data_IF_510494658407
#
_entry.id   IF_510494658407
#
_cell.length_a   1.000
_cell.length_b   1.000
_cell.length_c   1.000
_cell.angle_alpha   90.00
_cell.angle_beta   90.00
_cell.angle_gamma   90.00
#
_symmetry.space_group_name_H-M   'P 1'
#
loop_
_entity.id
_entity.type
_entity.pdbx_description
1 polymer ?
#
# COMPACT_ATOMS: atom_id res chain seq x y z
N UNK A 1 -8.59 -22.27 -0.97
CA UNK A 1 -9.04 -23.15 0.32
C UNK A 1 -8.45 -22.66 1.48
N UNK A 2 -8.88 -21.50 2.30
CA UNK A 2 -8.29 -21.02 3.58
C UNK A 2 -9.12 -22.18 4.29
N UNK A 3 -8.09 -23.50 4.87
CA UNK A 3 -8.10 -24.49 5.54
C UNK A 3 -7.63 -23.73 6.74
N UNK A 4 -8.50 -23.74 8.52
CA UNK A 4 -7.82 -24.01 9.38
C UNK A 4 -6.10 -24.27 9.32
N UNK A 5 -5.20 -23.46 9.49
CA UNK A 5 -4.00 -23.94 9.36
C UNK A 5 -3.63 -23.67 10.69
N UNK A 6 -3.84 -25.30 11.67
CA UNK A 6 -3.21 -24.96 13.19
C UNK A 6 -1.43 -24.97 12.88
N UNK A 7 -0.76 -24.29 12.48
CA UNK A 7 0.87 -24.07 12.18
C UNK A 7 1.07 -24.26 14.10
N UNK A 8 1.96 -24.89 14.17
CA UNK A 8 2.26 -25.36 15.65
C UNK A 8 2.33 -23.64 16.08
N UNK A 9 1.85 -23.43 17.54
CA UNK A 9 1.82 -22.53 17.71
C UNK A 9 2.90 -21.40 18.29
N UNK A 10 3.85 -21.51 17.67
CA UNK A 10 5.46 -20.46 17.34
C UNK A 10 5.99 -20.47 15.87
N UNK A 11 4.89 -20.91 14.97
CA UNK A 11 5.87 -20.25 13.53
C UNK A 11 5.17 -19.11 12.67
N UNK A 12 5.24 -17.64 13.31
CA UNK A 12 4.76 -16.90 13.13
C UNK A 12 5.98 -16.28 11.36
N UNK A 13 5.72 -15.70 10.59
CA UNK A 13 6.22 -14.87 9.89
C UNK A 13 6.87 -13.73 10.37
N UNK A 14 8.24 -13.40 9.81
CA UNK A 14 9.26 -12.34 9.96
C UNK A 14 8.35 -11.31 9.53
N UNK A 15 7.26 -10.58 10.16
CA UNK A 15 6.25 -9.33 9.65
C UNK A 15 6.09 -8.02 10.49
N UNK A 16 5.16 -7.33 10.14
CA UNK A 16 5.07 -5.89 11.12
C UNK A 16 3.80 -5.56 10.14
N UNK A 17 2.68 -4.59 11.26
CA UNK A 17 2.27 -3.79 10.69
C UNK A 17 2.98 -2.47 10.41
N UNK A 18 3.01 -1.91 9.09
CA UNK A 18 3.56 -0.22 8.77
C UNK A 18 2.83 0.80 9.11
N UNK A 19 2.63 1.83 9.82
CA UNK A 19 1.82 2.84 9.94
C UNK A 19 2.49 4.38 9.85
N UNK A 20 2.09 5.03 8.58
CA UNK A 20 2.50 6.42 8.08
C UNK A 20 1.28 7.37 8.81
N UNK A 21 2.03 8.15 9.86
CA UNK A 21 0.71 8.95 10.38
C UNK A 21 1.62 10.37 11.17
N UNK A 22 0.65 11.17 10.70
CA UNK A 22 1.17 12.56 11.86
C UNK A 22 0.58 12.42 13.35
N UNK A 23 0.63 13.60 13.87
CA UNK A 23 0.45 13.48 15.26
C UNK A 23 -1.09 13.98 15.32
N UNK A 24 -1.67 14.76 14.52
CA UNK A 24 -3.20 15.02 13.78
C UNK A 24 -3.97 14.08 13.93
N UNK A 25 -3.59 13.31 13.00
CA UNK A 25 -4.21 12.17 12.78
C UNK A 25 -4.78 10.94 13.87
N UNK A 26 -4.21 11.19 14.83
CA UNK A 26 -4.44 10.25 16.30
C UNK A 26 -5.81 9.51 15.93
N UNK A 27 -6.91 10.27 16.47
CA UNK A 27 -8.19 9.54 16.41
C UNK A 27 -8.26 8.39 15.31
N UNK A 28 -8.04 8.99 13.84
CA UNK A 28 -8.09 7.86 12.87
C UNK A 28 -6.98 6.89 13.18
N UNK A 29 -6.06 7.38 13.45
CA UNK A 29 -5.11 5.60 13.70
C UNK A 29 -6.03 4.93 14.72
N UNK A 30 -6.42 5.79 15.73
CA UNK A 30 -7.05 5.08 16.87
C UNK A 30 -7.96 4.04 16.36
N UNK A 31 -8.64 4.59 15.19
CA UNK A 31 -9.94 3.92 14.91
C UNK A 31 -9.47 2.60 14.53
N UNK A 32 -8.39 2.69 13.65
CA UNK A 32 -8.17 1.44 12.53
C UNK A 32 -7.48 0.47 13.40
N UNK A 33 -6.46 0.92 14.48
CA UNK A 33 -6.21 0.24 15.42
C UNK A 33 -7.19 -0.74 16.34
N UNK A 34 -8.29 -0.18 16.46
CA UNK A 34 -9.32 -0.53 17.70
C UNK A 34 -9.80 -2.04 16.29
N UNK A 35 -10.17 -1.65 15.09
CA UNK A 35 -10.45 -2.33 14.40
C UNK A 35 -9.56 -3.48 13.70
N UNK A 36 -8.66 -3.59 13.74
CA UNK A 36 -7.48 -4.62 13.27
C UNK A 36 -6.78 -5.67 14.57
N UNK A 37 -7.36 -4.80 15.64
CA UNK A 37 -7.27 -5.80 17.10
C UNK A 37 -8.23 -6.08 17.22
N UNK A 38 -9.34 -5.99 17.19
CA UNK A 38 -10.92 -6.70 17.16
C UNK A 38 -10.29 -7.94 16.45
N UNK A 39 -10.45 -7.72 15.01
CA UNK A 39 -11.09 -8.68 13.66
C UNK A 39 -9.65 -9.79 13.54
N UNK A 40 -8.18 -9.05 14.55
CA UNK A 40 -6.99 -9.99 13.86
C UNK A 40 -5.83 -10.24 14.65
N UNK A 41 -5.53 -8.95 15.10
CA UNK A 41 -3.84 -9.10 15.99
C UNK A 41 -4.31 -9.18 17.21
N UNK A 42 -5.08 -8.95 17.86
CA UNK A 42 -5.30 -9.40 19.35
C UNK A 42 -4.58 -10.57 19.52
N UNK A 43 -5.00 -11.82 18.34
CA UNK A 43 -4.77 -13.15 18.65
C UNK A 43 -3.26 -13.12 18.08
N UNK A 44 -2.90 -12.68 17.53
CA UNK A 44 -1.41 -13.20 16.44
C UNK A 44 -0.14 -12.17 16.93
N UNK A 45 -0.45 -10.76 17.64
CA UNK A 45 0.18 -10.05 18.25
C UNK A 45 1.87 -9.78 17.36
N UNK A 46 1.85 -9.48 16.23
CA UNK A 46 2.67 -8.84 14.82
C UNK A 46 3.00 -7.60 15.27
N UNK A 47 3.88 -6.96 15.47
CA UNK A 47 4.64 -5.77 15.84
C UNK A 47 3.84 -4.35 15.21
N UNK A 48 4.20 -3.18 15.13
CA UNK A 48 3.65 -1.90 14.38
C UNK A 48 4.67 -1.37 14.93
N UNK A 49 4.48 -0.61 13.70
CA UNK A 49 6.10 0.27 13.06
C UNK A 49 5.09 1.62 12.80
N UNK A 50 5.86 3.15 13.63
CA UNK A 50 4.87 3.89 13.58
C UNK A 50 5.94 4.92 12.60
N UNK A 51 5.72 5.80 11.48
CA UNK A 51 6.54 6.38 10.85
C UNK A 51 6.09 7.54 10.47
N UNK A 52 6.53 8.85 11.26
CA UNK A 52 6.33 10.18 11.03
C UNK A 52 7.47 11.00 10.29
N UNK A 53 6.97 11.82 9.24
CA UNK A 53 7.92 13.10 8.85
C UNK A 53 8.67 14.04 10.36
N UNK A 54 7.54 14.24 11.33
CA UNK A 54 7.83 14.65 12.75
C UNK A 54 8.21 13.61 13.41
N UNK A 55 8.29 14.14 14.69
CA UNK A 55 8.44 13.41 16.31
C UNK A 55 6.95 13.28 16.57
N UNK A 56 6.70 11.92 16.82
CA UNK A 56 5.74 11.83 17.46
C UNK A 56 5.60 12.52 19.30
N UNK A 57 4.53 13.19 19.21
CA UNK A 57 4.13 13.44 20.67
C UNK A 57 3.92 12.17 21.36
N UNK A 58 3.90 12.35 22.95
CA UNK A 58 3.96 11.58 24.09
C UNK A 58 2.84 11.31 24.08
N UNK A 59 1.84 12.34 23.68
CA UNK A 59 0.20 11.55 23.89
C UNK A 59 0.16 11.06 22.64
N UNK A 60 0.18 10.74 21.67
CA UNK A 60 -0.16 10.03 20.35
C UNK A 60 0.27 8.86 20.70
N UNK A 61 1.96 8.62 21.02
CA UNK A 61 2.45 7.40 21.65
C UNK A 61 1.94 6.99 22.74
N UNK A 62 1.36 7.47 24.16
CA UNK A 62 0.47 6.84 24.98
C UNK A 62 -1.10 6.14 24.66
N UNK A 63 -1.85 7.28 23.41
CA UNK A 63 -2.82 6.39 23.24
C UNK A 63 -2.87 4.90 22.02
N UNK A 64 -1.51 5.06 21.34
CA UNK A 64 -0.95 3.76 20.54
C UNK A 64 -1.23 2.66 21.56
N UNK A 65 -0.11 2.90 22.25
CA UNK A 65 0.33 1.73 23.13
C UNK A 65 -0.75 1.57 24.38
N UNK A 66 -1.99 2.23 24.31
CA UNK A 66 -3.06 1.81 25.71
C UNK A 66 -4.24 0.71 24.65
N UNK A 67 -3.98 0.72 23.19
CA UNK A 67 -4.50 -0.17 22.60
C UNK A 67 -4.50 -1.23 21.82
N UNK A 68 -3.22 -1.41 22.32
CA UNK A 68 -2.77 -3.27 21.61
C UNK A 68 -1.65 -3.52 23.08
N UNK A 69 -1.39 -5.24 23.11
CA UNK A 69 -0.53 -5.45 24.11
C UNK A 69 0.91 -6.25 23.14
N UNK A 70 0.40 -5.87 21.75
CA UNK A 70 1.80 -6.10 20.60
C UNK A 70 2.75 -4.98 20.79
N UNK A 71 3.85 -5.64 20.21
CA UNK A 71 4.80 -4.53 20.27
C UNK A 71 4.94 -3.04 19.16
N UNK A 72 5.41 -2.20 19.96
CA UNK A 72 5.39 -0.74 18.92
C UNK A 72 6.12 -0.61 18.93
N UNK A 73 6.88 0.60 18.19
CA UNK A 73 8.38 1.27 17.73
C UNK A 73 7.43 2.63 17.35
N UNK A 74 8.38 3.26 17.02
CA UNK A 74 7.52 5.21 16.43
C UNK A 74 9.00 4.90 15.77
N UNK A 75 8.88 5.18 14.74
CA UNK A 75 10.01 6.17 14.12
C UNK A 75 9.97 7.62 13.17
N UNK A 76 11.13 8.42 13.03
CA UNK A 76 11.69 9.78 12.93
C UNK A 76 11.54 9.09 10.91
N UNK A 77 10.95 9.77 10.34
CA UNK A 77 11.98 9.43 8.61
C UNK A 77 12.71 10.43 8.78
N UNK A 78 14.08 10.06 7.79
CA UNK A 78 15.31 10.71 8.04
C UNK A 78 14.65 11.33 6.85
N UNK A 79 15.40 12.80 6.44
CA UNK A 79 14.83 14.14 6.10
C UNK A 79 15.24 13.79 4.46
N UNK A 80 16.35 12.55 4.14
CA UNK A 80 16.36 12.83 2.76
C UNK A 80 15.48 11.49 2.16
N UNK A 81 14.71 10.91 3.01
CA UNK A 81 14.06 10.00 2.27
C UNK A 81 12.63 10.99 2.23
N UNK A 82 11.81 11.58 3.34
CA UNK A 82 10.80 12.75 2.82
C UNK A 82 10.99 13.89 2.48
N UNK A 83 11.76 14.84 1.96
CA UNK A 83 11.83 16.27 1.49
C UNK A 83 12.55 15.60 0.08
N UNK A 84 12.19 17.02 -0.52
CA UNK A 84 11.97 16.82 -2.25
C UNK A 84 13.52 17.06 -2.11
N UNK A 85 14.05 16.14 -2.96
CA UNK A 85 15.68 16.34 -3.21
C UNK A 85 16.15 17.33 -4.39
N UNK A 86 17.16 17.90 -4.28
CA UNK A 86 17.63 18.86 -4.84
C UNK A 86 17.84 18.26 -6.35
N UNK A 87 17.60 17.74 -7.04
CA UNK A 87 17.86 18.02 -8.88
C UNK A 87 16.41 18.05 -9.17
N UNK A 88 15.23 17.77 -8.55
CA UNK A 88 13.87 18.68 -8.86
C UNK A 88 13.91 20.17 -8.57
N UNK A 89 13.45 20.97 -10.03
CA UNK A 89 13.21 22.50 -10.05
C UNK A 89 12.04 22.68 -9.27
N UNK A 90 12.15 23.19 -8.62
CA UNK A 90 11.07 23.92 -7.60
C UNK A 90 10.15 24.94 -8.24
N UNK A 91 10.89 25.52 -9.10
CA UNK A 91 10.38 26.74 -10.01
C UNK A 91 8.63 25.76 -10.91
N UNK A 92 9.56 24.48 -11.62
CA UNK A 92 8.80 23.76 -12.62
C UNK A 92 7.67 23.25 -11.73
N UNK A 93 8.33 22.54 -10.13
CA UNK A 93 6.95 22.01 -9.63
C UNK A 93 6.28 22.74 -8.64
N UNK A 94 6.50 23.76 -8.64
CA UNK A 94 5.47 24.84 -8.09
C UNK A 94 4.64 25.42 -8.74
N UNK A 95 4.72 25.68 -10.37
CA UNK A 95 3.86 25.87 -11.46
C UNK A 95 2.53 24.61 -11.55
N UNK A 96 3.49 23.61 -11.49
CA UNK A 96 2.63 22.17 -11.52
C UNK A 96 1.92 21.87 -10.37
N UNK A 97 1.79 22.20 -9.00
CA UNK A 97 1.28 22.53 -8.06
C UNK A 97 -0.06 23.45 -8.38
N UNK A 98 0.34 24.81 -8.61
CA UNK A 98 -0.45 26.01 -8.89
C UNK A 98 -1.53 25.80 -10.29
N UNK A 99 -1.48 25.21 -10.96
CA UNK A 99 -2.04 24.24 -12.26
C UNK A 99 -2.51 23.31 -11.40
N UNK A 100 -2.38 22.31 -10.88
CA UNK A 100 -3.18 21.23 -10.24
C UNK A 100 -4.55 21.80 -9.50
N UNK A 101 -4.07 22.44 -8.42
CA UNK A 101 -4.80 23.21 -7.76
C UNK A 101 -5.51 24.01 -8.03
N UNK A 102 -5.79 24.62 -9.51
CA UNK A 102 -6.42 25.75 -10.19
C UNK A 102 -7.72 24.43 -10.82
N UNK A 103 -6.64 23.58 -11.29
CA UNK A 103 -7.63 22.02 -12.22
C UNK A 103 -8.91 21.51 -11.22
N UNK A 104 -8.58 21.64 -10.00
CA UNK A 104 -9.38 21.00 -9.08
C UNK A 104 -8.94 19.81 -8.20
N UNK A 105 -7.42 18.94 -9.21
CA UNK A 105 -6.97 17.77 -8.84
C UNK A 105 -7.26 17.68 -7.56
N UNK A 106 -7.44 16.71 -6.95
CA UNK A 106 -7.31 16.14 -5.34
C UNK A 106 -6.15 16.08 -5.13
N UNK A 107 -5.91 16.75 -3.93
CA UNK A 107 -3.86 16.85 -3.26
C UNK A 107 -3.33 17.44 -4.03
N UNK A 108 -3.67 18.40 -5.54
CA UNK A 108 -2.68 19.19 -5.99
C UNK A 108 -2.06 20.00 -5.64
N UNK A 109 -2.25 20.72 -4.89
CA UNK A 109 -1.36 21.96 -4.37
C UNK A 109 -1.00 21.47 -2.74
N UNK A 110 -1.15 19.95 -2.29
CA UNK A 110 -0.32 19.77 -0.75
C UNK A 110 0.83 19.42 -1.05
N UNK A 111 1.38 18.79 0.39
CA UNK A 111 2.85 18.52 0.85
C UNK A 111 2.28 16.94 0.56
N UNK A 112 1.67 16.34 -0.06
CA UNK A 112 0.81 14.86 -0.18
C UNK A 112 2.19 14.24 -1.07
N UNK A 113 2.58 14.67 -2.15
CA UNK A 113 4.05 14.40 -2.63
C UNK A 113 5.10 13.90 -2.39
N UNK A 114 5.72 14.45 -0.86
CA UNK A 114 6.78 13.51 -0.33
C UNK A 114 6.35 12.12 0.47
N UNK A 115 4.94 12.10 0.57
CA UNK A 115 4.08 10.63 1.42
C UNK A 115 4.37 9.86 0.10
N UNK A 116 3.83 9.83 -1.43
CA UNK A 116 3.98 9.08 -2.37
C UNK A 116 5.01 8.81 -2.38
N UNK A 117 6.02 9.56 -2.56
CA UNK A 117 7.54 9.14 -2.68
C UNK A 117 8.08 8.55 -1.78
N UNK A 118 7.79 8.52 -0.29
CA UNK A 118 8.16 8.12 0.50
C UNK A 118 7.70 6.62 0.60
N UNK A 119 6.42 6.13 0.32
CA UNK A 119 5.42 4.80 -0.05
C UNK A 119 6.11 4.23 -0.79
N UNK A 120 6.66 4.72 -1.85
CA UNK A 120 7.04 4.19 -3.54
C UNK A 120 8.82 3.95 -3.41
N UNK A 121 9.26 4.12 -2.30
CA UNK A 121 10.71 4.23 -2.54
C UNK A 121 11.57 3.88 -1.20
N UNK A 122 11.04 4.41 0.10
CA UNK A 122 11.52 4.61 1.14
C UNK A 122 11.32 3.92 2.47
N UNK A 123 10.03 3.67 2.65
CA UNK A 123 9.63 2.85 3.82
C UNK A 123 10.03 1.54 3.99
N UNK A 124 10.39 0.99 3.50
CA UNK A 124 11.05 -0.53 3.60
C UNK A 124 12.55 -0.55 3.67
N UNK A 125 13.38 0.67 3.47
CA UNK A 125 14.04 0.98 4.13
C UNK A 125 14.50 1.90 5.07
N UNK A 126 13.40 2.01 5.93
CA UNK A 126 13.68 2.57 7.33
C UNK A 126 14.03 1.91 8.13
N UNK A 127 15.30 2.57 9.38
CA UNK A 127 15.97 1.81 10.13
C UNK A 127 15.33 0.49 10.80
N UNK A 128 14.03 0.75 11.33
CA UNK A 128 13.05 0.04 11.76
C UNK A 128 12.42 -1.26 11.15
N UNK A 129 12.36 -0.55 9.89
CA UNK A 129 11.47 -1.97 8.86
C UNK A 129 12.69 -2.96 8.28
N UNK A 130 14.16 -2.67 8.50
CA UNK A 130 15.06 -3.52 7.74
C UNK A 130 15.13 -4.97 8.46
N UNK A 131 14.61 -4.83 9.48
CA UNK A 131 14.78 -6.49 10.66
C UNK A 131 13.45 -7.13 10.02
N UNK A 132 12.33 -6.70 9.40
CA UNK A 132 11.30 -7.18 8.57
C UNK A 132 11.15 -7.75 7.43
N UNK A 133 10.46 -8.90 7.05
CA UNK A 133 10.08 -9.63 5.64
C UNK A 133 8.92 -8.91 5.15
N UNK A 134 7.77 -8.91 6.16
CA UNK A 134 6.31 -8.81 5.39
C UNK A 134 6.21 -7.43 5.86
N UNK A 135 5.21 -6.30 5.35
CA UNK A 135 4.55 -5.70 6.18
C UNK A 135 3.00 -5.64 6.17
N UNK A 136 2.56 -5.68 6.53
CA UNK A 136 0.94 -4.79 6.21
C UNK A 136 0.90 -3.16 6.21
N UNK A 137 0.38 -2.59 5.31
CA UNK A 137 -0.10 -1.09 5.60
C UNK A 137 -1.30 -1.00 6.22
N UNK A 138 -1.13 0.23 6.83
CA UNK A 138 -2.66 0.27 7.71
C UNK A 138 -2.73 2.15 7.88
N UNK A 139 -3.43 2.38 7.16
CA UNK A 139 -3.96 3.84 7.42
C UNK A 139 -4.72 4.37 8.37
N UNK A 140 -4.78 5.88 8.88
CA UNK A 140 -5.58 6.45 9.82
C UNK A 140 -7.10 6.26 9.02
N UNK A 141 -8.17 5.58 10.00
CA UNK A 141 -9.48 5.97 9.20
C UNK A 141 -9.96 4.78 8.68
N UNK A 142 -9.33 3.64 8.69
CA UNK A 142 -10.07 1.98 7.27
C UNK A 142 -10.46 1.43 8.96
N UNK A 143 -11.59 0.82 8.26
CA UNK A 143 -12.48 -0.34 8.92
C UNK A 143 -12.18 -1.81 8.56
N UNK A 144 -11.96 -2.31 9.30
CA UNK A 144 -11.88 -3.97 9.21
C UNK A 144 -13.30 -4.40 9.45
N UNK A 145 -13.87 -5.17 8.34
CA UNK A 145 -15.43 -5.66 8.27
C UNK A 145 -15.84 -6.92 8.37
N UNK A 146 -14.69 -8.09 8.91
CA UNK A 146 -14.53 -9.80 8.67
C UNK A 146 -13.41 -9.77 9.70
N UNK A 147 -13.62 -10.83 10.27
CA UNK A 147 -12.92 -11.64 11.39
C UNK A 147 -11.91 -11.92 10.79
N UNK A 148 -10.47 -12.28 10.67
CA UNK A 148 -9.87 -12.42 9.94
C UNK A 148 -9.15 -14.01 10.99
N UNK A 149 -9.68 -15.03 10.48
CA UNK A 149 -9.28 -16.10 11.27
C UNK A 149 -8.25 -17.17 10.39
N UNK A 150 -7.46 -16.54 9.94
CA UNK A 150 -5.95 -17.31 9.56
C UNK A 150 -4.89 -15.97 9.83
N UNK A 151 -3.76 -16.37 9.73
CA UNK A 151 -2.53 -15.90 9.00
C UNK A 151 -2.32 -15.19 8.08
N UNK A 152 -2.68 -13.81 7.94
CA UNK A 152 -2.20 -13.44 6.13
C UNK A 152 -1.06 -13.56 5.81
N UNK A 153 0.40 -13.29 6.90
CA UNK A 153 1.65 -12.97 6.48
C UNK A 153 2.31 -14.89 6.69
N UNK A 154 1.83 -15.32 7.18
CA UNK A 154 2.04 -16.74 7.02
C UNK A 154 1.56 -17.47 5.68
N UNK A 155 0.52 -16.92 5.70
CA UNK A 155 -0.10 -17.12 4.23
C UNK A 155 0.55 -16.79 3.29
N UNK A 156 1.16 -15.79 3.17
CA UNK A 156 1.93 -15.34 2.26
C UNK A 156 3.43 -15.82 1.76
N UNK A 157 4.23 -16.08 3.23
CA UNK A 157 5.15 -16.77 2.93
C UNK A 157 5.09 -18.58 2.40
N UNK A 158 4.19 -19.06 3.08
CA UNK A 158 3.77 -20.39 2.68
C UNK A 158 3.57 -20.43 1.25
N UNK A 159 2.61 -19.91 0.70
CA UNK A 159 2.33 -20.07 -0.89
C UNK A 159 3.12 -18.88 -1.87
N UNK A 160 4.56 -18.14 -1.02
CA UNK A 160 5.45 -17.69 -1.86
C UNK A 160 4.62 -16.41 -2.91
N UNK A 161 3.98 -15.49 -2.09
CA UNK A 161 2.87 -13.92 -2.41
C UNK A 161 4.25 -13.58 -1.83
N UNK A 162 3.91 -12.18 -3.51
CA UNK A 162 5.01 -11.05 -3.14
C UNK A 162 4.08 -9.65 -2.70
N UNK A 163 3.13 -9.67 -3.30
CA UNK A 163 2.21 -8.35 -3.21
C UNK A 163 0.75 -9.15 -3.07
N UNK A 164 -0.20 -8.62 -1.89
CA UNK A 164 -1.61 -8.72 -1.49
C UNK A 164 -2.43 -7.08 -1.39
N UNK A 165 -3.37 -7.55 -1.62
CA UNK A 165 -4.50 -6.31 -1.95
C UNK A 165 -6.12 -7.06 -1.95
N UNK A 166 -7.02 -5.63 -1.38
CA UNK A 166 -8.24 -5.97 -1.04
C UNK A 166 -9.43 -5.23 -1.76
N UNK A 167 -8.29 -4.15 -2.71
CA UNK A 167 -9.04 -3.28 -3.90
C UNK A 167 -8.22 -2.90 -4.71
N UNK A 168 -9.28 -2.57 -6.08
CA UNK A 168 -8.60 -1.54 -7.17
C UNK A 168 -9.32 -1.05 -8.10
N UNK A 169 -8.31 0.13 -8.11
CA UNK A 169 -9.03 1.58 -8.63
C UNK A 169 -8.49 2.28 -10.27
N UNK A 170 -9.34 2.87 -10.60
CA UNK A 170 -8.56 3.85 -11.75
C UNK A 170 -8.12 5.02 -11.06
N UNK A 171 -7.04 5.43 -11.69
CA UNK A 171 -6.08 7.14 -10.83
C UNK A 171 -6.37 7.86 -11.86
N UNK A 172 -6.51 9.26 -11.11
CA UNK A 172 -6.79 10.27 -11.99
C UNK A 172 -5.39 10.32 -13.12
N UNK A 173 -6.02 10.49 -14.38
CA UNK A 173 -5.29 10.46 -15.29
C UNK A 173 -4.15 11.91 -15.53
N UNK A 174 -4.65 12.95 -14.92
CA UNK A 174 -4.13 14.22 -15.36
C UNK A 174 -2.71 13.93 -13.91
N UNK A 175 -2.40 13.08 -13.06
CA UNK A 175 -1.51 12.74 -11.84
C UNK A 175 -0.43 12.31 -12.19
N UNK A 176 -0.42 11.25 -13.08
CA UNK A 176 0.55 10.12 -13.95
C UNK A 176 0.30 10.42 -15.64
N UNK A 177 0.19 11.31 -16.16
CA UNK A 177 0.19 12.13 -17.72
C UNK A 177 1.78 11.56 -18.30
N UNK A 178 2.93 11.29 -17.40
CA UNK A 178 3.96 10.43 -18.15
C UNK A 178 4.39 9.49 -17.23
N UNK A 179 3.72 8.65 -16.19
CA UNK A 179 4.01 7.64 -15.65
C UNK A 179 4.41 6.40 -16.77
N UNK A 180 3.18 6.04 -17.37
CA UNK A 180 3.28 5.10 -18.35
C UNK A 180 4.52 4.90 -19.41
N UNK A 181 4.50 6.14 -20.16
CA UNK A 181 5.40 6.27 -21.21
C UNK A 181 7.08 6.02 -20.59
N UNK A 182 7.08 6.83 -18.95
CA UNK A 182 8.57 6.66 -18.49
C UNK A 182 8.56 5.49 -17.64
N UNK A 183 7.88 4.56 -17.74
CA UNK A 183 8.10 3.17 -17.17
C UNK A 183 8.39 2.22 -18.61
N UNK A 184 7.91 2.76 -19.59
CA UNK A 184 8.16 1.96 -20.81
C UNK A 184 9.84 2.47 -21.66
N UNK A 185 9.79 3.44 -21.01
CA UNK A 185 11.67 3.47 -21.16
C UNK A 185 12.40 3.31 -20.45
N UNK A 186 11.56 2.80 -19.15
CA UNK A 186 12.79 1.91 -18.28
C UNK A 186 12.62 0.63 -18.84
N UNK A 187 11.98 -0.11 -19.31
CA UNK A 187 11.18 -1.78 -19.68
C UNK A 187 12.47 -1.63 -21.13
N UNK A 188 12.14 -0.47 -22.15
CA UNK A 188 12.83 -0.79 -23.05
C UNK A 188 14.62 -0.54 -22.63
N UNK A 189 15.13 -0.12 -21.55
CA UNK A 189 16.61 -0.19 -20.91
C UNK A 189 16.59 -1.17 -20.52
N UNK A 190 16.06 -2.28 -19.78
CA UNK A 190 15.71 -3.31 -18.58
C UNK A 190 14.97 -3.81 -19.20
N UNK A 191 15.05 -4.96 -20.38
CA UNK A 191 14.19 -5.86 -20.93
C UNK A 191 14.09 -6.94 -19.86
N UNK A 192 14.75 -7.46 -18.80
CA UNK A 192 15.08 -8.41 -18.57
C UNK A 192 14.40 -8.23 -17.08
N UNK A 193 13.91 -7.12 -16.94
CA UNK A 193 12.78 -6.77 -15.40
C UNK A 193 11.58 -7.50 -15.76
N UNK A 194 10.78 -7.51 -17.05
CA UNK A 194 9.55 -8.18 -16.85
C UNK A 194 9.82 -9.52 -16.78
N UNK A 195 8.64 -10.20 -15.47
CA UNK A 195 8.59 -11.13 -15.44
C UNK A 195 7.66 -11.69 -16.57
N UNK A 196 8.00 -13.47 -17.19
CA UNK A 196 7.45 -13.80 -18.93
C UNK A 196 5.81 -14.10 -18.35
N UNK A 197 5.20 -14.07 -17.28
CA UNK A 197 4.07 -14.54 -16.91
C UNK A 197 3.28 -13.10 -15.94
N UNK A 198 3.54 -11.72 -16.41
CA UNK A 198 3.10 -11.12 -16.12
C UNK A 198 1.82 -10.47 -15.89
N UNK A 199 0.97 -9.24 -15.17
CA UNK A 199 -0.33 -8.96 -15.34
C UNK A 199 -0.36 -7.94 -15.86
N UNK A 200 0.47 -7.35 -17.12
CA UNK A 200 0.35 -6.34 -17.84
C UNK A 200 -1.38 -6.42 -18.43
N UNK A 201 -2.00 -7.25 -18.85
CA UNK A 201 -3.89 -7.15 -18.77
C UNK A 201 -4.75 -6.23 -17.78
N UNK A 202 -4.27 -6.38 -16.90
CA UNK A 202 -4.58 -5.51 -15.29
C UNK A 202 -4.42 -4.13 -15.95
N UNK A 203 -3.41 -3.87 -16.24
CA UNK A 203 -3.02 -2.11 -16.55
C UNK A 203 -2.81 -1.79 -17.86
N UNK A 204 -3.39 -2.42 -18.64
CA UNK A 204 -3.33 -2.42 -20.30
C UNK A 204 -4.35 -2.93 -20.96
N UNK A 205 -5.24 -1.94 -21.41
CA UNK A 205 -6.59 -3.15 -22.39
C UNK A 205 -5.96 -3.34 -24.48
N UNK A 206 -4.51 -2.48 -24.17
CA UNK A 206 -4.18 -2.58 -25.52
C UNK A 206 -2.44 -3.00 -25.54
N UNK A 207 -2.47 -4.03 -25.19
CA UNK A 207 -0.60 -4.52 -25.10
C UNK A 207 -0.21 -4.26 -24.91
N UNK A 208 -0.29 -3.11 -23.70
CA UNK A 208 0.87 -2.26 -23.52
C UNK A 208 0.92 -0.90 -24.00
N UNK A 209 0.69 -0.74 -25.34
CA UNK A 209 0.65 0.47 -25.50
C UNK A 209 -0.02 1.69 -24.43
N UNK A 210 -0.98 1.89 -24.28
CA UNK A 210 -1.34 2.86 -23.02
C UNK A 210 -1.56 2.10 -21.68
N UNK A 211 -2.01 2.84 -20.43
CA UNK A 211 -2.38 2.59 -19.28
C UNK A 211 -3.61 2.68 -19.47
N UNK A 212 -4.38 1.92 -18.53
CA UNK A 212 -5.80 2.04 -18.26
C UNK A 212 -5.76 2.18 -17.26
N UNK A 213 -5.03 2.65 -16.53
CA UNK A 213 -5.37 3.99 -15.48
C UNK A 213 -5.64 3.05 -14.21
N UNK A 214 -5.59 1.33 -14.20
CA UNK A 214 -6.28 0.36 -12.86
C UNK A 214 -5.09 0.77 -12.18
N UNK A 215 -4.79 0.46 -10.96
CA UNK A 215 -3.51 -0.16 -9.53
C UNK A 215 -4.80 -0.27 -8.60
N UNK A 216 -3.86 -1.41 -7.94
CA UNK A 216 -4.15 -2.05 -6.89
C UNK A 216 -4.30 -0.81 -5.66
N UNK A 217 -5.35 -0.43 -4.43
CA UNK A 217 -5.18 0.35 -4.02
C UNK A 217 -4.32 0.53 -2.45
N UNK A 218 -3.31 1.43 -2.44
CA UNK A 218 -2.11 1.37 -2.02
C UNK A 218 -2.31 1.50 -0.22
N UNK A 219 -3.38 1.87 0.29
CA UNK A 219 -3.93 1.93 1.39
C UNK A 219 -3.75 0.70 2.55
N UNK A 220 -4.15 -0.14 1.44
CA UNK A 220 -4.40 -1.48 2.03
C UNK A 220 -2.94 -2.49 1.39
N UNK A 221 -2.01 -3.06 1.84
CA UNK A 221 -1.31 -3.72 1.17
C UNK A 221 -0.48 -4.73 2.19
N UNK A 222 -0.46 -5.49 1.98
CA UNK A 222 0.38 -6.85 2.20
C UNK A 222 1.96 -7.33 1.58
N UNK A 223 2.62 -7.10 1.63
CA UNK A 223 3.58 -7.01 0.60
C UNK A 223 5.30 -8.04 1.60
N UNK A 224 6.09 -8.51 0.31
CA UNK A 224 7.08 -8.87 0.91
C UNK A 224 8.21 -7.45 0.22
N UNK A 225 8.92 -7.07 1.74
CA UNK A 225 9.90 -6.37 1.79
C UNK A 225 11.23 -6.66 0.73
N UNK A 226 11.22 -7.86 0.90
CA UNK A 226 12.53 -8.22 0.09
C UNK A 226 12.94 -8.17 -1.64
N UNK A 227 10.96 -7.84 -2.14
CA UNK A 227 11.01 -7.55 -3.46
C UNK A 227 11.30 -6.32 -3.77
N UNK A 228 11.15 -5.27 -2.49
CA UNK A 228 11.42 -3.79 -2.64
C UNK A 228 12.61 -3.46 -2.39
N UNK A 229 13.33 -4.21 -1.77
CA UNK A 229 14.77 -4.24 -1.54
C UNK A 229 15.29 -4.97 -3.17
N UNK A 230 14.97 -5.46 -3.55
CA UNK A 230 15.26 -6.14 -4.96
C UNK A 230 15.95 -5.18 -6.04
N UNK A 231 17.05 -5.77 -6.68
CA UNK A 231 17.53 -4.75 -7.68
C UNK A 231 16.20 -4.32 -8.59
N UNK A 232 15.54 -4.93 -9.58
CA UNK A 232 14.91 -4.70 -10.52
C UNK A 232 13.78 -2.83 -9.43
N UNK A 233 13.58 -3.57 -8.38
CA UNK A 233 12.07 -2.48 -7.70
C UNK A 233 13.34 -0.99 -7.34
N UNK A 234 14.56 -1.71 -6.84
CA UNK A 234 15.48 -0.64 -6.52
C UNK A 234 15.92 0.38 -7.67
N UNK A 235 16.23 -0.13 -8.92
CA UNK A 235 16.20 0.14 -10.13
C UNK A 235 15.27 1.12 -10.98
N UNK A 236 14.08 0.51 -10.93
CA UNK A 236 12.64 0.87 -11.09
C UNK A 236 12.50 2.59 -10.53
N UNK A 237 12.44 2.23 -8.99
CA UNK A 237 12.23 3.48 -8.05
C UNK A 237 12.89 5.04 -8.67
N UNK A 238 14.70 4.61 -8.21
CA UNK A 238 15.64 5.38 -9.13
C UNK A 238 15.47 5.87 -10.64
N UNK A 239 14.65 5.14 -11.22
CA UNK A 239 14.68 5.67 -12.42
C UNK A 239 13.28 7.16 -12.53
N UNK A 240 12.39 6.25 -11.64
CA UNK A 240 11.04 7.16 -11.32
C UNK A 240 11.40 8.39 -10.37
N UNK A 241 12.57 8.09 -9.56
CA UNK A 241 12.87 9.44 -8.80
C UNK A 241 13.50 10.45 -9.45
N UNK A 242 14.24 9.88 -10.33
CA UNK A 242 15.20 10.67 -11.31
C UNK A 242 14.58 11.58 -12.50
N UNK A 243 12.91 11.15 -12.59
CA UNK A 243 12.19 10.83 -13.79
C UNK A 243 11.55 13.08 -13.16
N UNK A 244 11.23 12.73 -11.71
CA UNK A 244 10.73 13.50 -11.26
C UNK A 244 9.04 13.49 -11.21
N UNK A 245 8.86 12.91 -11.61
CA UNK A 245 7.21 13.39 -11.96
C UNK A 245 6.28 12.58 -10.59
N UNK A 246 6.69 12.60 -9.27
CA UNK A 246 6.24 12.79 -8.25
C UNK A 246 6.02 14.34 -7.92
N UNK A 247 7.05 15.23 -8.33
CA UNK A 247 7.00 16.57 -8.34
C UNK A 247 6.39 17.19 -9.05
N UNK A 248 6.96 17.03 -9.94
CA UNK A 248 6.30 17.86 -11.89
C UNK A 248 4.83 17.22 -12.18
N UNK A 249 4.98 15.80 -11.60
CA UNK A 249 3.03 15.63 -11.62
C UNK A 249 2.79 15.92 -9.90
N UNK A 250 2.02 14.36 -10.12
CA UNK A 250 1.24 13.78 -8.74
C UNK A 250 1.51 12.21 -8.81
N UNK A 251 2.60 11.64 -9.30
CA UNK A 251 2.84 10.37 -9.27
C UNK A 251 2.42 9.73 -7.85
N UNK A 252 1.39 8.78 -7.86
CA UNK A 252 1.08 8.34 -6.30
C UNK A 252 1.67 6.92 -6.50
N UNK A 253 2.41 6.52 -4.72
CA UNK A 253 2.58 5.50 -4.44
C UNK A 253 1.72 3.86 -5.00
N UNK A 254 0.33 4.41 -5.46
CA UNK A 254 -0.97 3.58 -5.62
C UNK A 254 -0.23 2.89 -7.16
N UNK A 255 -0.13 3.59 -7.90
CA UNK A 255 0.12 3.07 -9.57
C UNK A 255 1.44 3.56 -9.47
N UNK A 256 2.33 3.55 -8.61
CA UNK A 256 3.65 3.36 -8.61
C UNK A 256 4.04 1.89 -8.82
N UNK A 257 3.39 1.20 -7.61
CA UNK A 257 3.55 -0.10 -6.82
C UNK A 257 2.85 -1.06 -7.46
N UNK A 258 1.76 -0.67 -8.48
CA UNK A 258 1.13 -1.64 -9.10
C UNK A 258 0.92 -1.64 -10.45
N UNK A 259 2.03 -1.06 -11.24
CA UNK A 259 2.65 -1.04 -12.40
C UNK A 259 4.10 -1.52 -12.12
N UNK A 260 4.90 -1.86 -11.51
CA UNK A 260 6.10 -2.14 -11.04
C UNK A 260 5.18 -4.23 -10.24
N UNK A 261 4.60 -4.31 -9.80
CA UNK A 261 3.82 -5.11 -9.26
C UNK A 261 3.11 -6.19 -10.49
N UNK A 262 2.60 -5.07 -11.54
CA UNK A 262 2.09 -6.12 -12.64
C UNK A 262 2.80 -6.36 -13.96
N UNK A 263 4.35 -5.77 -13.74
CA UNK A 263 4.94 -5.63 -15.32
C UNK A 263 6.35 -6.76 -14.57
N UNK A 264 6.64 -6.38 -12.91
CA UNK A 264 8.18 -7.24 -12.81
C UNK A 264 7.31 -8.22 -11.67
N UNK A 265 6.89 -8.99 -10.81
CA UNK A 265 5.89 -10.21 -11.42
C UNK A 265 5.17 -10.78 -11.76
N UNK A 266 5.14 -12.05 -11.69
CA UNK A 266 4.59 -13.32 -12.32
C UNK A 266 3.37 -13.31 -11.53
N UNK A 267 2.03 -13.43 -11.88
CA UNK A 267 0.58 -13.14 -12.11
C UNK A 267 0.04 -13.92 -10.75
N UNK A 268 1.59 -15.10 -9.93
CA UNK A 268 1.19 -16.24 -9.07
C UNK A 268 1.56 -15.61 -7.90
N UNK A 269 2.32 -14.97 -7.71
CA UNK A 269 3.24 -14.08 -6.99
C UNK A 269 1.95 -12.84 -6.51
N UNK A 270 1.13 -12.47 -6.91
CA UNK A 270 0.27 -11.63 -7.00
C UNK A 270 -1.16 -12.16 -6.08
N UNK A 271 -1.64 -11.83 -4.82
CA UNK A 271 -2.96 -12.23 -4.34
C UNK A 271 -4.25 -11.30 -3.99
N UNK A 272 -5.10 -11.72 -4.49
CA UNK A 272 -6.58 -11.26 -3.99
C UNK A 272 -6.64 -11.38 -2.33
N UNK A 273 -7.17 -10.97 -1.41
CA UNK A 273 -7.38 -10.85 -0.09
C UNK A 273 -9.06 -11.08 -0.20
N UNK A 274 -9.73 -11.73 -0.48
CA UNK A 274 -11.07 -12.16 -1.01
C UNK A 274 -12.09 -12.15 0.91
N UNK A 275 -11.19 -12.97 1.84
CA UNK A 275 -11.72 -13.04 3.10
C UNK A 275 -11.74 -11.73 3.97
N UNK A 276 -10.57 -10.74 3.53
CA UNK A 276 -10.29 -9.44 4.72
C UNK A 276 -11.33 -8.17 4.08
N UNK A 277 -12.45 -8.16 4.32
CA UNK A 277 -13.11 -6.74 4.44
C UNK A 277 -12.60 -5.65 4.79
N UNK A 278 -12.70 -4.74 3.94
CA UNK A 278 -11.77 -3.57 4.36
C UNK A 278 -12.58 -2.35 3.59
N UNK A 279 -12.65 -1.06 4.03
CA UNK A 279 -12.87 -0.14 4.09
C UNK A 279 -11.90 1.05 3.95
N UNK A 280 -11.90 1.79 3.43
CA UNK A 280 -10.81 3.39 3.26
C UNK A 280 -12.58 4.44 2.46
N UNK A 281 -12.55 5.66 3.69
CA UNK A 281 -13.46 6.47 2.72
C UNK A 281 -14.23 5.63 2.48
N UNK A 282 -15.28 6.40 1.21
CA UNK A 282 -16.58 5.68 0.50
C UNK A 282 -15.96 4.25 -0.18
N UNK A 283 -14.99 3.96 -0.14
CA UNK A 283 -14.54 2.84 -1.27
C UNK A 283 -14.64 1.41 0.20
N UNK A 284 -14.96 0.58 -0.50
CA UNK A 284 -15.26 -0.67 0.15
C UNK A 284 -15.07 -2.24 -0.43
N UNK A 285 -14.52 -3.14 0.36
CA UNK A 285 -14.32 -4.16 -0.26
C UNK A 285 -15.01 -5.48 0.76
N UNK A 286 -15.48 -6.02 0.22
CA UNK A 286 -16.49 -7.36 1.28
C UNK A 286 -16.62 -8.61 0.30
N UNK A 287 -16.14 -9.55 1.28
CA UNK A 287 -15.85 -11.24 0.66
C UNK A 287 -17.11 -11.15 -0.28
N UNK A 288 -16.36 -11.31 -1.39
CA UNK A 288 -17.33 -11.64 -3.06
C UNK A 288 -18.10 -13.16 -2.68
N UNK A 289 -17.11 -14.14 -1.93
CA UNK A 289 -17.61 -15.87 -1.59
C UNK A 289 -18.10 -15.33 -0.34
N UNK A 290 -20.06 -15.91 -0.34
CA UNK A 290 -20.28 -15.66 0.54
C UNK A 290 -20.20 -17.11 2.13
N UNK A 291 -19.72 -17.86 1.78
CA UNK A 291 -19.20 -18.80 2.47
C UNK A 291 -17.74 -18.11 3.44
N UNK A 292 -17.42 -17.29 2.73
CA UNK A 292 -15.96 -16.27 3.56
C UNK A 292 -16.57 -15.56 4.07
N UNK A 293 -17.65 -14.42 4.03
CA UNK A 293 -18.59 -13.98 4.40
C UNK A 293 -19.12 -14.20 5.86
N UNK A 294 -19.65 -15.19 5.93
CA UNK A 294 -20.61 -15.80 6.84
C UNK A 294 -18.93 -16.22 7.79
N UNK A 295 -17.95 -17.09 7.42
CA UNK A 295 -17.31 -17.47 8.67
C UNK A 295 -16.06 -16.04 9.08
N UNK A 296 -16.29 -14.90 8.23
CA UNK A 296 -15.43 -14.35 8.77
C UNK A 296 -16.68 -13.10 9.49
N UNK A 297 -17.65 -13.79 10.39
CA UNK A 297 -18.72 -12.99 10.99
C UNK A 297 -18.66 -11.46 10.41
N UNK A 298 -18.93 -10.73 8.96
CA UNK A 298 -18.55 -9.94 8.70
C UNK A 298 -20.19 -8.65 8.54
N UNK A 299 -20.02 -7.68 8.54
CA UNK A 299 -20.39 -6.70 8.96
C UNK A 299 -20.79 -5.67 8.11
N UNK A 300 -20.16 -5.82 7.12
CA UNK A 300 -20.26 -5.29 5.76
C UNK A 300 -21.55 -5.87 5.11
N UNK A 301 -22.19 -5.30 4.05
CA UNK A 301 -23.08 -5.48 3.03
C UNK A 301 -22.21 -6.64 1.95
N UNK A 302 -23.19 -7.84 2.16
CA UNK A 302 -22.31 -8.60 0.80
C UNK A 302 -23.24 -7.97 -0.48
N UNK A 303 -22.28 -8.17 -1.39
CA UNK A 303 -23.32 -7.28 -3.13
C UNK A 303 -24.33 -8.25 -3.04
N UNK A 304 -24.55 -9.51 -2.87
CA UNK A 304 -25.03 -10.21 -3.54
C UNK A 304 -26.74 -10.67 -3.35
N UNK A 305 -27.09 -9.67 -2.30
CA UNK A 305 -28.59 -9.68 -1.21
C UNK A 305 -29.28 -8.53 -1.99
N UNK A 306 -28.96 -7.63 -2.70
CA UNK A 306 -30.08 -6.32 -2.92
C UNK A 306 -29.59 -5.82 -4.17
N UNK A 307 -28.76 -6.28 -5.27
CA UNK A 307 -28.64 -5.66 -6.41
C UNK A 307 -28.13 -4.42 -6.36
N UNK A 308 -27.70 -3.73 -5.57
CA UNK A 308 -27.20 -2.17 -5.68
C UNK A 308 -25.71 -2.31 -6.22
N UNK A 309 -25.25 -2.37 -7.68
CA UNK A 309 -23.97 -1.72 -7.93
C UNK A 309 -23.64 -0.58 -7.22
N UNK A 310 -22.52 -0.77 -6.06
CA UNK A 310 -21.79 0.24 -5.83
C UNK A 310 -20.56 0.27 -6.41
N UNK A 311 -20.49 1.67 -6.85
CA UNK A 311 -19.10 1.37 -8.04
C UNK A 311 -17.54 1.23 -7.36
#
# INVERSE_FOLDING_TARGET
IYTHFSAPEDARANATFVVLARNSEAKGVEQSIRDIEARFNAQYQYPYVFLNDEEFSDGFKARVLALTDAPVEFGLIPSEHWNQPDWIDEERALESRKKMKHDGVMYGGASYRNMCRFNSGFFYRHPLMLKYRYYWRIEPDVHFHCDINFDPFLFMQQNKKVYGFTMAVHEIAQTVSSLWSTIQAFIEANPTALAPSNSLDFVSSDAGASYNLCHFWSNFEIGDMEWYRGEVYSRFFEWLDRAGGFYYERWGDAPVHSLAVALFLNTSQVHFFDPIGYQHDDWSHCPLNRDLWEQGECDCRWRGEFGEYIH
#
